data_IF_503058253705
#
_entry.id   IF_503058253705
#
_cell.length_a   1.000
_cell.length_b   1.000
_cell.length_c   1.000
_cell.angle_alpha   90.00
_cell.angle_beta   90.00
_cell.angle_gamma   90.00
#
_symmetry.space_group_name_H-M   'P 1'
#
loop_
_entity.id
_entity.type
_entity.pdbx_description
1 polymer ?
#
# COMPACT_ATOMS: atom_id res chain seq x y z
N UNK A 1 -8.92 7.65 -21.44
CA UNK A 1 -9.04 7.20 -20.43
C UNK A 1 -9.43 8.12 -19.42
N UNK A 2 -10.41 7.68 -18.58
CA UNK A 2 -10.77 8.65 -17.70
C UNK A 2 -9.42 9.00 -16.75
N UNK A 3 -9.48 10.82 -16.25
CA UNK A 3 -8.47 11.19 -15.41
C UNK A 3 -8.60 10.55 -14.14
N UNK A 4 -7.52 10.08 -13.14
CA UNK A 4 -7.61 10.08 -12.13
C UNK A 4 -7.83 11.27 -11.22
N UNK A 5 -8.66 11.36 -10.42
CA UNK A 5 -9.36 12.62 -9.21
C UNK A 5 -9.00 12.24 -7.65
N UNK A 6 -9.88 11.42 -7.33
CA UNK A 6 -10.27 10.64 -6.18
C UNK A 6 -8.72 9.69 -5.84
N UNK A 7 -8.03 9.22 -4.91
CA UNK A 7 -7.41 8.89 -4.58
C UNK A 7 -7.15 8.51 -2.83
N UNK A 8 -7.73 7.37 -2.97
CA UNK A 8 -7.56 6.38 -1.69
C UNK A 8 -6.20 5.80 -1.23
N UNK A 9 -5.94 5.67 -0.03
CA UNK A 9 -4.79 5.72 0.30
C UNK A 9 -4.60 5.01 2.04
N UNK A 10 -4.90 3.03 1.59
CA UNK A 10 -4.62 2.52 2.76
C UNK A 10 -2.92 2.52 3.32
N UNK A 11 -3.02 2.41 4.58
CA UNK A 11 -1.80 2.81 5.49
C UNK A 11 -1.21 3.85 5.56
N UNK A 12 -1.80 5.05 5.22
CA UNK A 12 -1.64 6.44 5.20
C UNK A 12 -1.16 6.76 6.53
N UNK A 13 -1.29 6.16 7.64
CA UNK A 13 -0.46 6.60 9.26
C UNK A 13 1.01 6.24 9.01
N UNK A 14 1.32 5.55 8.29
CA UNK A 14 2.52 4.72 8.64
C UNK A 14 3.71 5.53 8.39
N UNK A 15 4.87 5.24 8.28
CA UNK A 15 6.47 5.91 8.24
C UNK A 15 6.37 6.84 6.53
N UNK A 16 6.40 5.60 5.96
CA UNK A 16 6.17 5.66 3.79
C UNK A 16 4.68 6.31 3.71
N UNK A 17 3.62 5.88 4.85
CA UNK A 17 2.28 6.34 4.02
C UNK A 17 2.22 7.80 4.24
N UNK A 18 2.58 8.61 5.38
CA UNK A 18 2.28 9.69 5.78
C UNK A 18 3.62 10.55 4.39
N UNK A 19 4.45 10.09 4.21
CA UNK A 19 5.19 10.86 2.87
C UNK A 19 4.66 10.51 1.71
N UNK A 20 3.90 9.34 1.08
CA UNK A 20 3.15 9.45 -0.17
C UNK A 20 1.59 10.45 -0.23
N UNK A 21 0.95 10.14 1.23
CA UNK A 21 0.01 11.40 1.29
C UNK A 21 0.31 12.50 1.20
N UNK A 22 1.29 13.39 1.92
CA UNK A 22 2.01 14.61 1.71
C UNK A 22 2.22 15.30 0.37
N UNK A 23 2.88 14.26 -0.57
CA UNK A 23 3.44 14.22 -1.67
C UNK A 23 2.23 14.22 -2.77
N UNK A 24 1.64 13.61 -2.66
CA UNK A 24 -0.18 13.40 -3.25
C UNK A 24 -0.79 14.82 -3.02
N UNK A 25 -1.16 15.57 -1.47
CA UNK A 25 -1.88 16.70 -1.87
C UNK A 25 -0.86 17.68 -2.46
N UNK A 26 0.43 17.82 -1.56
CA UNK A 26 1.12 19.13 -2.32
C UNK A 26 1.51 18.94 -3.76
N UNK A 27 1.16 17.93 -4.38
CA UNK A 27 1.07 18.25 -5.98
C UNK A 27 -0.27 18.30 -6.53
N UNK A 28 -1.31 19.10 -5.61
CA UNK A 28 -2.37 19.23 -6.35
C UNK A 28 -3.00 19.03 -7.25
N UNK A 29 -2.83 17.66 -7.53
CA UNK A 29 -3.53 16.70 -8.71
C UNK A 29 -4.90 15.50 -8.24
N UNK A 30 -4.56 15.70 -7.14
CA UNK A 30 -5.78 14.45 -6.48
C UNK A 30 -6.21 14.77 -5.22
N UNK A 31 -7.86 14.45 -5.01
CA UNK A 31 -7.92 14.91 -3.59
C UNK A 31 -7.97 13.06 -3.32
N UNK A 32 -7.04 13.32 -1.94
CA UNK A 32 -6.81 11.88 -1.22
C UNK A 32 -7.54 12.20 -0.13
N UNK A 33 -7.77 10.89 0.19
CA UNK A 33 -8.15 10.12 2.12
C UNK A 33 -7.67 9.21 2.18
N UNK A 34 -7.26 8.88 3.14
CA UNK A 34 -6.43 8.13 3.71
C UNK A 34 -7.27 7.28 4.70
N UNK A 35 -7.16 6.11 4.05
CA UNK A 35 -7.89 4.18 4.85
C UNK A 35 -7.24 4.08 5.75
N UNK A 36 -8.31 4.24 6.76
CA UNK A 36 -7.31 3.55 8.14
C UNK A 36 -8.02 2.62 9.35
N UNK A 37 -7.34 1.89 9.72
CA UNK A 37 -8.10 0.91 11.16
C UNK A 37 -8.50 1.53 12.29
N UNK A 38 -8.00 2.45 12.72
CA UNK A 38 -8.68 3.31 13.79
C UNK A 38 -8.25 5.09 13.70
N UNK A 39 -9.18 5.84 14.72
CA UNK A 39 -9.24 6.97 14.62
C UNK A 39 -7.85 7.77 15.30
N UNK A 40 -7.04 7.13 15.33
CA UNK A 40 -5.85 7.68 15.84
C UNK A 40 -4.75 7.62 14.64
N UNK A 41 -4.63 9.05 13.90
CA UNK A 41 -4.21 9.63 13.00
C UNK A 41 -2.83 9.59 13.59
N UNK A 42 -2.09 9.24 12.64
CA UNK A 42 -0.47 9.60 12.46
C UNK A 42 -0.17 10.81 11.97
N UNK A 43 1.08 11.09 11.53
CA UNK A 43 1.43 12.57 11.03
C UNK A 43 0.92 13.03 9.42
N UNK A 44 -0.64 12.56 9.81
CA UNK A 44 -1.14 13.15 8.33
C UNK A 44 -1.86 14.63 8.54
N UNK A 45 -1.98 15.40 7.15
CA UNK A 45 -1.86 16.56 7.65
C UNK A 45 -3.41 17.46 7.51
N UNK A 46 -3.73 17.88 8.58
CA UNK A 46 -5.31 18.59 9.23
C UNK A 46 -6.69 18.30 7.79
N UNK A 47 -5.84 18.80 6.51
CA UNK A 47 -6.47 19.01 5.77
C UNK A 47 -7.03 17.94 5.03
N UNK A 48 -6.52 16.44 5.26
CA UNK A 48 -6.57 14.93 4.50
C UNK A 48 -7.85 14.44 5.17
N UNK A 49 -8.65 14.41 4.69
CA UNK A 49 -9.74 13.30 4.63
C UNK A 49 -9.12 11.65 5.65
N UNK A 50 -9.85 11.28 6.28
CA UNK A 50 -10.07 10.20 6.92
C UNK A 50 -10.70 9.25 7.12
N UNK A 51 -11.33 8.06 6.44
CA UNK A 51 -12.08 6.72 6.77
C UNK A 51 -11.85 5.13 7.58
N UNK A 52 -12.43 5.29 8.48
CA UNK A 52 -12.10 3.85 9.78
C UNK A 52 -12.74 2.99 8.93
N UNK A 53 -12.06 2.29 8.56
CA UNK A 53 -12.33 0.63 8.17
C UNK A 53 -12.07 -0.03 8.50
N UNK A 54 -12.92 -1.13 8.73
CA UNK A 54 -12.32 -3.09 8.79
C UNK A 54 -11.78 -3.28 8.08
N UNK A 55 -10.35 -3.97 7.81
CA UNK A 55 -9.71 -4.61 6.71
C UNK A 55 -10.22 -6.04 6.86
N UNK A 56 -10.69 -6.69 7.99
CA UNK A 56 -10.88 -8.19 7.79
C UNK A 56 -12.10 -8.43 6.94
N UNK A 57 -12.80 -7.56 6.34
CA UNK A 57 -14.27 -7.81 5.72
C UNK A 57 -14.19 -6.52 3.75
N UNK A 58 -14.26 -7.70 3.43
CA UNK A 58 -14.11 -7.26 1.76
C UNK A 58 -15.38 -6.20 1.45
N UNK A 59 -16.85 -6.49 1.94
CA UNK A 59 -17.75 -5.84 1.60
C UNK A 59 -17.45 -4.40 2.35
N UNK A 60 -17.29 -4.09 3.55
CA UNK A 60 -17.08 -3.21 3.98
C UNK A 60 -15.68 -1.94 3.31
N UNK A 61 -14.93 -2.67 2.96
CA UNK A 61 -13.54 -2.09 2.69
C UNK A 61 -14.51 -1.41 0.85
N UNK A 62 -15.41 -2.65 0.18
CA UNK A 62 -16.06 -1.93 -1.02
C UNK A 62 -16.33 -1.11 -0.90
N UNK A 63 -17.45 -0.59 0.07
CA UNK A 63 -18.25 0.52 -0.07
C UNK A 63 -17.32 1.58 0.91
N UNK A 64 -16.38 1.61 1.64
CA UNK A 64 -15.33 2.68 1.88
C UNK A 64 -14.65 2.76 0.41
N UNK A 65 -14.40 2.16 -0.45
CA UNK A 65 -13.60 2.49 -1.44
C UNK A 65 -14.51 3.15 -2.81
N UNK A 66 -16.36 3.48 -2.75
CA UNK A 66 -17.10 3.85 -3.81
C UNK A 66 -16.44 5.19 -3.91
N UNK A 67 -16.58 5.59 -5.02
CA UNK A 67 -16.54 6.84 -5.52
C UNK A 67 -14.87 6.67 -5.99
N UNK A 68 -14.07 5.93 -5.74
CA UNK A 68 -12.22 6.45 -5.48
C UNK A 68 -12.05 5.75 -7.29
N UNK A 69 -11.23 6.65 -8.04
CA UNK A 69 -10.10 5.94 -9.13
C UNK A 69 -9.43 5.68 -8.93
N UNK A 70 -8.85 5.45 -7.68
CA UNK A 70 -7.66 4.96 -7.46
C UNK A 70 -7.11 4.66 -6.16
N UNK A 71 -6.60 3.44 -5.82
CA UNK A 71 -5.93 2.79 -4.50
C UNK A 71 -4.88 2.92 -3.92
N UNK A 72 -4.12 3.58 -3.30
CA UNK A 72 -3.04 3.13 -3.22
C UNK A 72 -2.67 2.33 -2.13
N UNK A 73 -1.73 1.06 -1.83
CA UNK A 73 -1.76 0.11 -0.85
C UNK A 73 -0.26 0.65 -0.41
N UNK A 74 -0.34 1.15 0.78
CA UNK A 74 0.95 1.23 1.34
C UNK A 74 1.17 0.51 3.20
N UNK A 75 0.51 -0.51 2.83
CA UNK A 75 0.05 -1.69 4.22
C UNK A 75 1.45 -2.30 4.24
N UNK A 76 1.44 -2.46 5.68
CA UNK A 76 2.83 -3.95 5.34
C UNK A 76 3.23 -4.75 4.92
N UNK A 77 3.95 -4.97 4.23
CA UNK A 77 4.60 -6.28 3.67
C UNK A 77 3.92 -7.44 3.94
N UNK A 78 4.11 -7.42 5.34
CA UNK A 78 4.06 -8.98 6.05
C UNK A 78 2.27 -9.35 6.21
N UNK A 79 1.58 -8.00 5.82
CA UNK A 79 -0.19 -8.41 6.14
C UNK A 79 0.05 -8.43 4.53
N UNK A 80 0.31 -9.71 3.88
CA UNK A 80 -0.14 -9.90 2.09
C UNK A 80 -1.60 -10.15 2.10
N UNK A 81 -2.47 -11.36 3.51
CA UNK A 81 -3.34 -11.15 3.00
C UNK A 81 -4.69 -10.16 3.19
N UNK A 82 -4.53 -8.88 4.28
CA UNK A 82 -4.74 -7.55 4.14
C UNK A 82 -5.37 -7.22 2.69
N UNK A 83 -3.93 -6.94 1.89
CA UNK A 83 -3.91 -6.16 0.83
C UNK A 83 -4.64 -7.21 -0.18
N UNK A 84 -4.57 -8.24 -0.26
CA UNK A 84 -5.52 -9.03 -1.23
C UNK A 84 -6.71 -8.47 -1.15
N UNK A 85 -7.21 -9.01 -0.01
CA UNK A 85 -8.63 -8.70 0.78
C UNK A 85 -9.02 -7.14 0.50
N UNK A 86 -7.88 -6.00 0.64
CA UNK A 86 -8.15 -4.55 -0.36
C UNK A 86 -8.26 -4.45 -2.18
N UNK A 87 -7.33 -5.70 -2.40
CA UNK A 87 -7.19 -5.48 -3.80
C UNK A 87 -8.66 -6.12 -4.31
N UNK A 88 -9.86 -6.78 -4.30
CA UNK A 88 -10.41 -7.48 -3.68
C UNK A 88 -11.99 -6.57 -3.62
N UNK A 89 -11.89 -6.16 -2.83
CA UNK A 89 -12.63 -4.72 -2.50
C UNK A 89 -12.86 -3.60 -3.94
N UNK A 90 -11.20 -3.40 -3.91
CA UNK A 90 -11.36 -2.30 -4.97
C UNK A 90 -11.77 -2.42 -6.57
N UNK A 91 -12.13 -3.66 -6.32
CA UNK A 91 -12.49 -4.29 -7.58
C UNK A 91 -14.02 -3.93 -7.94
N UNK A 92 -14.71 -4.24 -6.99
CA UNK A 92 -16.14 -4.19 -6.59
C UNK A 92 -16.80 -2.71 -7.09
N UNK A 93 -16.27 -1.80 -6.33
CA UNK A 93 -17.15 -0.54 -6.95
C UNK A 93 -16.12 -0.23 -8.23
N UNK A 94 -15.45 -0.75 -8.84
CA UNK A 94 -15.00 -0.06 -10.38
C UNK A 94 -13.81 0.42 -10.19
N UNK A 95 -12.63 0.34 -8.82
CA UNK A 95 -11.47 1.20 -8.93
C UNK A 95 -11.10 0.99 -9.96
N UNK A 96 -10.17 1.86 -10.77
CA UNK A 96 -9.60 1.66 -12.08
C UNK A 96 -8.12 1.57 -11.90
N UNK A 97 -7.33 1.74 -11.40
CA UNK A 97 -5.85 1.75 -10.68
C UNK A 97 -5.38 1.39 -9.60
N UNK A 98 -4.94 0.24 -8.91
CA UNK A 98 -4.63 -0.20 -7.97
C UNK A 98 -2.43 0.14 -7.74
N UNK A 99 -2.19 0.23 -6.99
CA UNK A 99 -0.90 0.53 -6.67
C UNK A 99 -0.61 -0.16 -5.26
N UNK A 100 -0.20 -1.22 -5.52
CA UNK A 100 0.31 -2.46 -3.94
C UNK A 100 1.33 -1.49 -3.58
N UNK A 101 1.65 -2.25 -2.14
CA UNK A 101 2.33 -2.13 -1.04
C UNK A 101 3.88 -2.52 -1.36
N UNK A 102 4.53 -2.26 -2.67
CA UNK A 102 5.68 -2.81 -3.33
C UNK A 102 6.28 -1.66 -3.21
N UNK A 103 6.91 -0.96 -2.27
CA UNK A 103 8.11 -0.28 -2.41
C UNK A 103 9.42 -0.91 -2.11
N UNK A 104 9.71 -1.64 -2.38
CA UNK A 104 10.78 -3.04 -1.88
C UNK A 104 11.53 -3.28 -3.41
N UNK A 105 12.32 -4.54 -3.42
CA UNK A 105 13.04 -5.73 -4.09
C UNK A 105 12.00 -5.73 -4.90
N UNK A 106 12.22 -6.03 -6.53
CA UNK A 106 11.30 -7.01 -7.40
C UNK A 106 11.44 -8.24 -7.20
N UNK A 107 10.03 -8.94 -7.06
CA UNK A 107 9.77 -9.81 -6.96
C UNK A 107 9.95 -10.63 -8.32
N UNK A 108 9.95 -10.31 -9.38
CA UNK A 108 10.37 -10.69 -10.84
C UNK A 108 11.53 -11.28 -10.67
N UNK A 109 12.20 -10.97 -10.07
CA UNK A 109 13.66 -12.22 -10.17
C UNK A 109 13.73 -13.26 -9.52
N UNK A 110 14.41 -14.15 -10.32
CA UNK A 110 14.76 -15.47 -9.32
C UNK A 110 14.97 -15.42 -7.74
N UNK A 111 16.05 -14.69 -7.30
CA UNK A 111 16.73 -14.59 -5.96
C UNK A 111 15.44 -14.23 -5.16
N UNK A 112 14.59 -13.20 -5.49
CA UNK A 112 13.88 -12.26 -4.70
C UNK A 112 12.45 -12.98 -4.95
N UNK A 113 12.25 -14.22 -5.62
CA UNK A 113 11.47 -15.22 -5.50
C UNK A 113 11.52 -16.40 -4.56
N UNK A 114 12.57 -16.80 -4.55
CA UNK A 114 12.94 -18.14 -3.34
C UNK A 114 13.04 -17.84 -2.07
N UNK A 115 13.08 -16.21 -1.65
CA UNK A 115 13.32 -15.74 -0.73
C UNK A 115 12.07 -16.03 0.62
N UNK A 116 11.86 -17.05 1.58
CA UNK A 116 11.13 -17.26 2.79
C UNK A 116 10.16 -15.62 2.65
N UNK A 117 11.10 -14.38 3.20
CA UNK A 117 10.70 -13.32 3.34
C UNK A 117 9.67 -12.46 2.19
N UNK A 118 9.83 -12.92 0.95
CA UNK A 118 8.86 -12.64 0.04
C UNK A 118 8.02 -13.10 -0.79
N UNK A 119 7.45 -14.66 0.28
CA UNK A 119 6.67 -15.46 -0.22
C UNK A 119 4.99 -14.80 -0.29
N UNK A 120 5.08 -13.85 0.66
CA UNK A 120 3.65 -13.09 1.05
C UNK A 120 3.62 -12.00 -0.15
N UNK A 121 4.81 -11.69 -0.66
CA UNK A 121 4.60 -10.47 -1.68
C UNK A 121 3.88 -11.27 -2.61
N UNK A 122 4.51 -12.45 -3.11
CA UNK A 122 4.87 -12.95 -4.52
C UNK A 122 2.83 -13.43 -4.47
N UNK A 123 2.47 -14.00 -3.33
CA UNK A 123 0.86 -14.44 -3.20
C UNK A 123 0.12 -12.87 -3.76
N UNK A 124 0.20 -11.98 -3.45
CA UNK A 124 -0.09 -10.82 -3.86
C UNK A 124 -0.15 -10.58 -5.39
N UNK A 125 1.04 -10.43 -6.08
CA UNK A 125 1.79 -10.32 -7.38
C UNK A 125 0.74 -11.11 -8.06
N UNK A 126 0.93 -12.65 -7.63
CA UNK A 126 -0.29 -13.50 -8.97
C UNK A 126 -1.63 -12.97 -8.73
N UNK A 127 -2.15 -12.73 -7.47
CA UNK A 127 -4.10 -12.17 -7.27
C UNK A 127 -3.79 -10.88 -8.31
N UNK A 128 -2.50 -9.94 -8.32
CA UNK A 128 -2.96 -8.89 -9.07
C UNK A 128 -2.80 -9.49 -10.54
N UNK A 129 -2.31 -10.14 -11.25
CA UNK A 129 -1.64 -11.19 -12.62
C UNK A 129 -3.25 -11.48 -12.79
N UNK A 130 -3.73 -12.16 -12.13
CA UNK A 130 -4.99 -12.71 -12.22
C UNK A 130 -5.67 -11.61 -12.13
N UNK A 131 -6.43 -10.69 -12.08
CA UNK A 131 -7.03 -9.92 -11.78
C UNK A 131 -7.02 -9.11 -13.19
N UNK A 132 -5.77 -8.68 -13.19
CA UNK A 132 -5.57 -7.31 -14.90
C UNK A 132 -5.90 -8.82 -15.57
N UNK A 133 -5.51 -9.94 -15.96
CA UNK A 133 -5.42 -10.16 -17.26
C UNK A 133 -6.72 -10.69 -17.21
N UNK A 134 -7.72 -10.51 -16.81
CA UNK A 134 -9.66 -10.59 -16.38
C UNK A 134 -9.90 -9.65 -16.97
N UNK A 135 -9.30 -8.23 -16.92
CA UNK A 135 -9.46 -6.91 -17.01
C UNK A 135 -10.27 -5.79 -15.82
N UNK A 136 -9.90 -6.69 -14.89
CA UNK A 136 -11.28 -6.25 -13.83
C UNK A 136 -10.26 -5.01 -13.49
N UNK A 137 -9.13 -4.84 -13.44
CA UNK A 137 -8.33 -3.48 -12.77
C UNK A 137 -7.02 -3.46 -13.38
N UNK A 138 -6.39 -2.32 -13.70
CA UNK A 138 -5.41 -1.72 -13.74
C UNK A 138 -4.05 -1.61 -12.75
N UNK A 139 -2.81 -1.94 -12.34
CA UNK A 139 -1.71 -1.79 -11.76
C UNK A 139 -0.68 -1.03 -12.56
N UNK A 140 -0.20 -0.27 -11.35
CA UNK A 140 1.30 0.19 -11.29
C UNK A 140 1.88 -0.09 -10.23
N UNK A 141 2.94 -1.00 -10.46
CA UNK A 141 4.20 -1.14 -9.47
C UNK A 141 5.24 -0.25 -9.38
N UNK A 142 5.79 0.11 -8.21
CA UNK A 142 6.60 1.20 -7.74
C UNK A 142 8.03 0.42 -6.63
N UNK A 143 8.79 -0.07 -7.63
CA UNK A 143 10.02 -0.93 -7.22
C UNK A 143 11.02 -0.03 -6.80
N UNK A 144 10.96 1.03 -5.38
CA UNK A 144 12.15 1.49 -4.84
C UNK A 144 13.37 0.96 -4.08
N UNK A 145 13.58 -0.43 -4.35
CA UNK A 145 14.83 -0.70 -3.56
C UNK A 145 14.65 -0.88 -2.15
N UNK A 146 15.79 -0.77 -1.92
CA UNK A 146 16.06 -0.95 0.11
C UNK A 146 15.78 0.59 0.61
N UNK A 147 14.80 0.62 1.54
CA UNK A 147 14.33 2.03 2.09
C UNK A 147 16.35 1.53 3.06
N UNK A 148 17.09 2.66 2.41
CA UNK A 148 18.52 2.41 3.32
C UNK A 148 17.92 3.46 5.13
N UNK A 149 17.44 4.42 4.83
CA UNK A 149 17.36 5.33 6.16
C UNK A 149 16.87 4.08 7.17
N UNK A 150 15.23 3.38 6.58
CA UNK A 150 14.74 2.59 7.48
C UNK A 150 15.04 1.32 7.83
N UNK A 151 16.19 1.25 7.21
CA UNK A 151 17.09 -0.10 7.59
C UNK A 151 17.85 -0.08 8.69
N UNK A 152 18.79 1.04 8.66
CA UNK A 152 19.76 1.83 9.38
C UNK A 152 19.63 2.70 10.45
N UNK A 153 18.39 3.08 10.85
CA UNK A 153 17.56 3.81 11.06
C UNK A 153 16.28 2.71 12.75
N UNK A 154 15.72 1.55 11.72
CA UNK A 154 15.55 0.67 13.00
C UNK A 154 15.91 -0.40 13.56
N UNK A 155 15.58 -0.83 14.70
CA UNK A 155 15.79 -2.26 15.95
C UNK A 155 15.81 -3.43 14.97
N UNK A 156 15.01 -3.09 13.99
CA UNK A 156 14.70 -4.32 13.43
C UNK A 156 16.04 -5.07 12.02
N UNK A 157 16.72 -4.49 11.66
CA UNK A 157 17.92 -4.69 10.75
C UNK A 157 19.16 -4.16 11.35
N UNK A 158 19.26 -3.14 11.06
CA UNK A 158 20.84 -2.19 11.76
C UNK A 158 20.33 -0.84 11.92
N UNK A 159 20.20 -0.74 13.53
CA UNK A 159 20.04 0.00 14.50
C UNK A 159 21.58 1.36 14.56
N UNK A 160 21.77 2.00 13.37
CA UNK A 160 23.16 2.93 13.74
C UNK A 160 23.11 3.69 14.90
N UNK A 161 22.25 4.16 15.76
CA UNK A 161 21.87 4.95 16.60
C UNK A 161 22.18 3.76 18.06
N UNK A 162 22.02 2.76 17.91
CA UNK A 162 22.37 2.14 18.91
C UNK A 162 23.06 1.56 18.61
N UNK A 163 24.20 1.24 17.69
CA UNK A 163 25.15 0.36 16.85
C UNK A 163 24.73 -1.25 17.20
N UNK A 164 23.49 -1.34 17.10
CA UNK A 164 23.15 -2.72 17.13
C UNK A 164 22.50 -3.14 15.87
N UNK A 165 22.15 -4.79 15.48
CA UNK A 165 22.28 -5.42 14.43
C UNK A 165 21.22 -6.25 15.20
N UNK A 166 20.17 -6.44 14.22
CA UNK A 166 19.37 -7.80 14.83
C UNK A 166 18.93 -8.74 13.56
N UNK A 167 19.38 -9.96 13.83
CA UNK A 167 19.65 -11.24 12.76
C UNK A 167 17.93 -11.54 12.97
N UNK A 168 17.30 -11.77 12.42
CA UNK A 168 15.86 -12.78 12.56
C UNK A 168 15.84 -13.78 11.37
#
# INVERSE_FOLDING_TARGET
MASIKTVAVAGGTGHLGAIVVEQLVKSGLFEVTVVTRGEKGGQIPAAVKMITVDYEYVDNLAEALRGFDAVVSVVAGHLSDLQRRLLDAAIIPGVKRFIPSWFGSDTRLPIVKESPLTSGKIKVAVSIQEKVSKGLIEYTSILGGPRVDWMMGSDYCMSIPKRHSTIQ
#
